data_IF_615013932716
#
_entry.id   IF_615013932716
#
_cell.length_a   1.000
_cell.length_b   1.000
_cell.length_c   1.000
_cell.angle_alpha   90.00
_cell.angle_beta   90.00
_cell.angle_gamma   90.00
#
_symmetry.space_group_name_H-M   'P 1'
#
loop_
_entity.id
_entity.type
_entity.pdbx_description
1 polymer ?
#
# COMPACT_ATOMS: atom_id res chain seq x y z
N UNK A 1 3.88 -2.95 -15.90
CA UNK A 1 4.52 -3.45 -14.69
C UNK A 1 3.25 -4.38 -13.87
N UNK A 2 3.59 -5.84 -13.44
CA UNK A 2 2.74 -6.34 -12.48
C UNK A 2 1.84 -5.98 -11.99
N UNK A 3 1.94 -5.08 -10.93
CA UNK A 3 0.91 -4.53 -9.55
C UNK A 3 -0.07 -3.59 -10.62
N UNK A 4 0.62 -2.41 -11.90
CA UNK A 4 -0.51 -1.61 -12.28
C UNK A 4 -0.95 -2.12 -13.25
N UNK A 5 -0.97 -3.17 -13.50
CA UNK A 5 -1.86 -4.07 -14.34
C UNK A 5 -2.87 -5.10 -13.81
N UNK A 6 -2.46 -5.63 -12.76
CA UNK A 6 -3.47 -6.33 -11.62
C UNK A 6 -4.41 -5.41 -11.30
N UNK A 7 -4.22 -3.85 -11.24
CA UNK A 7 -4.99 -3.27 -10.60
C UNK A 7 -5.90 -2.98 -11.53
N UNK A 8 -5.70 -2.53 -12.70
CA UNK A 8 -6.58 -2.38 -14.42
C UNK A 8 -7.28 -3.38 -14.45
N UNK A 9 -6.54 -4.84 -14.47
CA UNK A 9 -8.11 -6.08 -14.66
C UNK A 9 -8.91 -5.92 -13.44
N UNK A 10 -8.81 -5.57 -12.43
CA UNK A 10 -9.58 -5.34 -11.24
C UNK A 10 -10.48 -4.51 -11.08
N UNK A 11 -10.00 -3.41 -11.75
CA UNK A 11 -11.12 -2.66 -11.72
C UNK A 11 -11.82 -2.38 -12.95
N UNK A 12 -11.05 -2.93 -13.90
CA UNK A 12 -12.21 -3.59 -15.57
C UNK A 12 -13.31 -4.55 -15.61
N UNK A 13 -12.96 -5.46 -14.17
CA UNK A 13 -14.20 -6.74 -13.77
C UNK A 13 -15.34 -6.13 -13.40
N UNK A 14 -16.29 -6.48 -14.35
CA UNK A 14 -17.52 -6.10 -14.16
C UNK A 14 -18.40 -6.49 -12.76
N UNK A 15 -18.07 -8.08 -12.43
CA UNK A 15 -18.62 -8.09 -10.83
C UNK A 15 -17.86 -7.21 -9.67
N UNK A 16 -16.59 -6.79 -10.04
CA UNK A 16 -15.78 -5.52 -9.38
C UNK A 16 -16.69 -4.49 -9.02
N UNK A 17 -16.62 -3.62 -10.48
CA UNK A 17 -17.09 -2.73 -10.40
C UNK A 17 -18.91 -2.34 -9.94
N UNK A 18 -19.59 -3.55 -10.37
CA UNK A 18 -21.19 -3.70 -9.10
C UNK A 18 -20.75 -3.70 -7.80
N UNK A 19 -19.71 -4.25 -7.55
CA UNK A 19 -19.23 -4.56 -5.93
C UNK A 19 -19.23 -2.94 -5.15
N UNK A 20 -18.52 -2.73 -5.91
CA UNK A 20 -17.82 -1.29 -5.47
C UNK A 20 -18.98 -0.23 -5.72
N UNK A 21 -20.17 -0.15 -6.74
CA UNK A 21 -21.50 0.68 -6.79
C UNK A 21 -22.49 0.17 -5.91
N UNK A 22 -22.44 -0.84 -5.23
CA UNK A 22 -22.89 -1.24 -4.34
C UNK A 22 -22.62 -0.68 -3.02
N UNK A 23 -21.51 -0.25 -2.48
CA UNK A 23 -20.77 0.52 -1.74
C UNK A 23 -20.97 1.94 -1.66
N UNK A 24 -21.62 2.65 -3.53
CA UNK A 24 -21.17 4.06 -3.63
C UNK A 24 -20.15 4.41 -4.10
N UNK A 25 -19.30 3.51 -4.62
CA UNK A 25 -18.54 3.72 -5.31
C UNK A 25 -18.24 3.87 -7.25
N UNK A 26 -18.83 4.76 -7.26
CA UNK A 26 -18.37 4.56 -9.49
C UNK A 26 -17.10 5.09 -9.95
N UNK A 27 -16.55 5.73 -9.26
CA UNK A 27 -15.65 6.65 -9.42
C UNK A 27 -14.24 5.20 -9.07
N UNK A 28 -13.54 4.66 -10.63
CA UNK A 28 -12.63 3.59 -10.00
C UNK A 28 -11.18 4.23 -10.07
N UNK A 29 -11.30 5.83 -10.52
CA UNK A 29 -10.18 6.61 -10.09
C UNK A 29 -9.46 6.78 -8.45
N UNK A 30 -10.54 6.72 -7.33
CA UNK A 30 -10.53 6.39 -6.22
C UNK A 30 -10.19 5.08 -5.98
N UNK A 31 -10.54 3.91 -6.29
CA UNK A 31 -9.91 2.48 -6.12
C UNK A 31 -8.84 2.27 -6.43
N UNK A 32 -7.54 2.07 -5.65
CA UNK A 32 -6.61 1.34 -5.22
C UNK A 32 -6.63 0.20 -5.08
N UNK A 33 -6.03 -0.78 -6.21
CA UNK A 33 -5.94 -2.38 -5.54
C UNK A 33 -4.40 -2.26 -5.28
N UNK A 34 -3.94 -3.54 -4.63
CA UNK A 34 -2.89 -3.93 -3.72
C UNK A 34 -2.30 -5.33 -3.58
N UNK A 35 -2.21 -6.00 -4.98
CA UNK A 35 -1.60 -7.02 -4.86
C UNK A 35 -1.02 -8.07 -3.94
N UNK A 36 -1.25 -7.84 -2.95
CA UNK A 36 -1.14 -9.05 -1.96
C UNK A 36 -0.77 -10.69 -1.93
N UNK A 37 0.55 -11.09 -1.76
CA UNK A 37 0.72 -12.18 -1.49
C UNK A 37 -0.03 -13.84 -1.43
N UNK A 38 -0.85 -14.33 -2.34
CA UNK A 38 -1.58 -15.47 -1.88
C UNK A 38 -1.26 -16.16 -0.43
N UNK A 39 0.30 -16.44 -0.15
CA UNK A 39 0.61 -17.45 0.64
C UNK A 39 0.36 -18.89 0.58
N UNK A 40 0.83 -19.77 1.14
CA UNK A 40 0.55 -21.19 0.53
C UNK A 40 -0.26 -21.87 2.07
N UNK A 41 -1.59 -22.26 1.70
CA UNK A 41 -2.85 -22.90 2.61
C UNK A 41 -2.97 -24.29 2.13
N UNK A 42 -3.11 -24.69 1.07
CA UNK A 42 -2.90 -26.03 0.96
C UNK A 42 -2.20 -25.89 -0.68
N UNK A 43 -2.80 -27.31 -1.38
CA UNK A 43 -2.22 -27.44 -2.39
C UNK A 43 -2.63 -26.76 -3.91
N UNK A 44 -3.61 -26.64 -3.71
CA UNK A 44 -4.26 -24.99 -4.92
C UNK A 44 -3.57 -24.27 -4.98
N UNK A 45 -2.57 -23.56 -3.81
CA UNK A 45 -1.35 -22.56 -3.35
C UNK A 45 -0.42 -22.84 -4.40
N UNK A 46 -0.39 -24.31 -4.59
CA UNK A 46 0.97 -24.70 -4.96
C UNK A 46 1.43 -23.70 -6.34
N UNK A 47 3.11 -23.38 -5.96
CA UNK A 47 3.96 -22.33 -7.21
C UNK A 47 3.48 -22.80 -8.72
N UNK A 48 2.31 -23.44 -9.18
CA UNK A 48 2.43 -23.59 -10.69
C UNK A 48 1.56 -22.61 -10.80
N UNK A 49 1.22 -21.85 -10.40
CA UNK A 49 0.66 -20.52 -10.86
C UNK A 49 1.13 -19.01 -9.78
N UNK A 50 1.22 -18.02 -10.68
CA UNK A 50 1.62 -16.94 -9.68
C UNK A 50 0.23 -16.16 -9.39
N UNK A 51 0.45 -16.41 -7.67
CA UNK A 51 -1.16 -15.66 -7.30
C UNK A 51 -1.14 -14.83 -6.53
N UNK A 52 -1.92 -13.75 -6.98
CA UNK A 52 -1.97 -12.28 -5.84
C UNK A 52 -3.57 -12.73 -5.38
N UNK A 53 -3.85 -11.88 -3.83
CA UNK A 53 -4.61 -11.78 -3.23
C UNK A 53 -4.95 -10.14 -2.95
N UNK A 54 -5.45 -9.66 -3.85
CA UNK A 54 -5.50 -8.03 -3.43
C UNK A 54 -6.39 -7.66 -3.14
N UNK A 55 -5.78 -6.39 -2.02
CA UNK A 55 -6.88 -5.81 -0.71
C UNK A 55 -7.17 -4.65 -1.53
N UNK A 56 -8.53 -3.95 -1.60
CA UNK A 56 -8.90 -2.65 -1.84
C UNK A 56 -9.16 -1.81 -1.07
N UNK A 57 -8.80 -0.61 -1.60
CA UNK A 57 -8.78 0.52 -0.78
C UNK A 57 -9.19 1.71 -1.45
N UNK A 58 -9.82 2.58 -0.96
CA UNK A 58 -10.43 3.82 -1.57
C UNK A 58 -10.07 5.46 -0.83
N UNK A 59 -9.61 6.10 -2.05
CA UNK A 59 -9.18 7.73 -1.49
C UNK A 59 -10.92 8.21 -1.29
N UNK A 60 -10.41 9.18 -0.69
CA UNK A 60 -11.82 10.35 -0.73
C UNK A 60 -11.81 11.22 -2.48
N UNK A 61 -10.30 11.49 -2.66
CA UNK A 61 -9.77 12.63 -3.67
C UNK A 61 -8.81 11.96 -4.76
N UNK A 62 -8.87 11.94 -5.83
CA UNK A 62 -8.52 11.36 -6.82
C UNK A 62 -6.68 11.69 -7.31
N UNK A 63 -7.12 13.42 -7.31
CA UNK A 63 -5.82 14.47 -7.04
C UNK A 63 -5.12 14.72 -5.70
N UNK A 64 -5.18 14.06 -4.52
CA UNK A 64 -4.51 14.43 -3.50
C UNK A 64 -3.50 12.95 -3.14
N UNK A 65 -2.30 13.05 -4.03
CA UNK A 65 -0.88 11.73 -4.03
C UNK A 65 -0.61 12.04 -2.37
N UNK A 66 -1.26 12.92 -1.30
CA UNK A 66 -0.61 12.36 -0.49
C UNK A 66 -1.71 12.16 0.82
N UNK A 67 -3.08 11.58 0.11
CA UNK A 67 -3.88 10.70 1.14
C UNK A 67 -3.71 9.31 1.46
N UNK A 68 -3.43 9.23 2.45
CA UNK A 68 -3.33 7.90 2.98
C UNK A 68 -4.45 6.87 2.93
N UNK A 69 -4.40 6.27 1.37
CA UNK A 69 -5.31 5.36 0.68
C UNK A 69 -5.54 3.84 1.76
N UNK A 70 -4.78 3.26 2.56
CA UNK A 70 -4.71 2.42 3.33
C UNK A 70 -5.77 2.74 4.66
N UNK A 71 -6.14 4.20 4.91
CA UNK A 71 -7.55 3.77 5.89
C UNK A 71 -8.55 4.15 5.39
N UNK A 72 -8.67 3.36 4.38
CA UNK A 72 -9.95 2.91 4.01
C UNK A 72 -10.70 2.04 2.91
N UNK A 73 -9.98 0.87 3.79
CA UNK A 73 -10.31 -0.65 3.54
C UNK A 73 -11.81 -0.89 3.22
N UNK A 74 -11.67 -1.23 1.58
CA UNK A 74 -13.09 -2.01 1.24
C UNK A 74 -13.06 -3.21 1.71
N UNK A 75 -13.89 -3.60 2.58
CA UNK A 75 -13.96 -4.69 3.15
C UNK A 75 -15.13 -5.78 2.22
N UNK A 76 -14.81 -6.93 2.65
CA UNK A 76 -16.22 -8.44 2.01
C UNK A 76 -15.56 -8.47 0.78
N UNK A 77 -14.90 -8.23 -0.21
CA UNK A 77 -14.46 -8.09 -1.81
C UNK A 77 -13.58 -9.59 -1.25
N UNK A 78 -13.30 -10.32 -2.03
CA UNK A 78 -12.10 -11.49 -1.70
C UNK A 78 -11.66 -11.75 -3.99
N UNK A 79 -10.84 -11.61 -4.20
CA UNK A 79 -10.31 -11.84 -5.19
C UNK A 79 -9.11 -12.57 -5.76
N UNK A 80 -8.92 -13.19 -6.36
CA UNK A 80 -7.61 -13.87 -6.45
C UNK A 80 -7.24 -13.53 -7.97
N UNK A 81 -6.09 -13.60 -8.63
CA UNK A 81 -5.55 -13.02 -9.27
C UNK A 81 -4.20 -14.08 -9.98
N UNK A 82 -4.42 -14.66 -10.85
CA UNK A 82 -3.08 -15.07 -11.66
C UNK A 82 -1.99 -14.02 -11.91
N UNK A 83 -1.29 -13.36 -12.07
CA UNK A 83 -0.45 -12.26 -12.16
C UNK A 83 0.72 -12.64 -13.09
N UNK A 84 0.53 -13.90 -13.34
CA UNK A 84 1.35 -13.95 -14.49
C UNK A 84 0.70 -14.03 -15.76
N UNK A 85 -0.59 -14.65 -16.10
CA UNK A 85 -1.69 -14.73 -16.83
C UNK A 85 -2.45 -12.94 -17.03
N UNK A 86 -2.79 -12.50 -15.87
CA UNK A 86 -3.24 -11.53 -15.55
C UNK A 86 -4.89 -11.97 -16.04
N UNK A 87 -5.13 -12.67 -15.44
CA UNK A 87 -6.84 -13.26 -15.19
C UNK A 87 -7.05 -12.90 -13.88
N UNK A 88 -8.40 -13.01 -13.84
CA UNK A 88 -9.27 -13.17 -12.20
C UNK A 88 -9.61 -14.71 -12.04
N UNK A 89 -9.24 -15.49 -11.09
CA UNK A 89 -9.80 -16.77 -11.56
C UNK A 89 -10.47 -16.97 -10.31
N UNK A 90 -11.05 -15.81 -9.44
CA UNK A 90 -11.81 -16.13 -8.64
C UNK A 90 -12.42 -14.77 -7.81
N UNK A 91 -13.42 -14.47 -7.44
CA UNK A 91 -14.37 -13.08 -7.14
C UNK A 91 -15.56 -13.51 -6.26
N UNK A 92 -15.36 -12.94 -5.16
CA UNK A 92 -16.63 -13.20 -4.34
C UNK A 92 -16.64 -11.84 -3.15
N UNK A 93 -17.83 -11.30 -3.68
CA UNK A 93 -18.41 -10.31 -2.77
C UNK A 93 -19.43 -10.90 -1.41
N UNK A 94 -18.85 -10.88 -0.44
CA UNK A 94 -18.97 -12.13 0.77
C UNK A 94 -19.91 -10.85 1.85
N UNK A 95 -19.74 -9.61 2.07
CA UNK A 95 -20.02 -9.06 3.08
C UNK A 95 -20.49 -7.65 2.51
N UNK A 96 -21.76 -6.63 2.53
CA UNK A 96 -21.52 -5.38 2.78
C UNK A 96 -21.10 -5.01 3.92
N UNK A 97 -19.93 -4.45 3.72
CA UNK A 97 -19.38 -3.57 5.07
C UNK A 97 -19.02 -2.32 4.42
N UNK A 98 -20.08 -0.88 5.29
CA UNK A 98 -19.70 0.06 5.18
C UNK A 98 -18.39 0.61 5.28
N UNK A 99 -18.07 1.52 4.03
CA UNK A 99 -16.40 2.28 4.04
C UNK A 99 -15.58 3.17 5.32
N UNK A 100 -14.92 3.05 5.75
CA UNK A 100 -14.50 3.70 7.02
C UNK A 100 -14.60 5.21 6.21
N UNK A 101 -15.34 6.20 7.61
CA UNK A 101 -15.35 7.28 7.11
C UNK A 101 -14.11 8.13 6.75
N UNK A 102 -14.32 9.51 5.92
CA UNK A 102 -12.92 10.04 5.70
C UNK A 102 -13.11 10.74 7.15
N UNK A 103 -11.14 10.63 7.61
CA UNK A 103 -10.57 11.22 8.33
C UNK A 103 -9.59 11.89 8.41
N UNK A 104 -9.51 13.15 8.45
CA UNK A 104 -8.11 14.03 8.08
C UNK A 104 -6.93 13.36 8.69
N UNK A 105 -7.04 13.18 9.59
CA UNK A 105 -5.97 12.61 11.03
C UNK A 105 -5.52 11.21 10.44
N UNK A 106 -5.80 10.54 10.08
CA UNK A 106 -5.27 9.39 9.16
C UNK A 106 -4.26 9.56 8.05
N UNK A 107 -4.20 10.97 7.20
CA UNK A 107 -2.71 11.13 6.55
C UNK A 107 -1.85 11.69 7.37
N UNK A 108 -0.79 11.16 6.66
CA UNK A 108 0.67 11.49 8.27
C UNK A 108 1.18 12.32 8.00
N UNK A 109 0.67 13.59 7.19
CA UNK A 109 0.95 14.83 7.00
C UNK A 109 1.56 15.75 8.15
N UNK A 110 1.62 16.89 8.43
CA UNK A 110 1.94 17.59 9.05
C UNK A 110 0.61 18.66 9.29
N UNK A 111 0.56 18.86 10.31
CA UNK A 111 -0.57 18.86 11.08
C UNK A 111 -1.42 20.20 10.40
N UNK A 112 -0.85 21.04 10.44
CA UNK A 112 -1.04 22.28 9.00
C UNK A 112 -1.84 21.72 7.85
N UNK A 113 -2.03 20.52 6.96
CA UNK A 113 -2.34 20.07 6.32
C UNK A 113 -3.68 19.36 6.15
N UNK A 114 -4.06 18.89 7.87
CA UNK A 114 -5.21 17.73 8.41
C UNK A 114 -5.60 18.78 9.67
N UNK A 115 -5.89 19.89 9.51
CA UNK A 115 -6.60 20.66 10.47
C UNK A 115 -5.85 20.43 12.12
N UNK A 116 -4.78 19.54 12.49
CA UNK A 116 -3.95 19.36 13.39
C UNK A 116 -3.15 20.02 13.74
N UNK A 117 -2.55 19.89 15.30
CA UNK A 117 -1.80 20.80 16.12
C UNK A 117 -0.20 19.47 15.99
N UNK A 118 0.94 19.96 15.46
CA UNK A 118 2.42 19.58 15.55
C UNK A 118 2.60 19.80 16.88
N UNK A 119 3.73 19.15 17.48
CA UNK A 119 4.57 19.44 19.09
C UNK A 119 5.23 20.67 18.47
N UNK A 120 4.84 22.11 19.03
CA UNK A 120 6.05 23.07 19.53
C UNK A 120 6.93 23.21 20.01
N UNK A 121 7.21 21.98 20.85
CA UNK A 121 7.65 21.78 22.51
C UNK A 121 8.99 21.38 22.22
N UNK A 122 9.24 20.51 21.17
CA UNK A 122 10.40 19.96 20.57
C UNK A 122 11.46 20.60 20.77
N UNK A 123 12.57 20.68 21.65
CA UNK A 123 13.80 21.46 21.23
C UNK A 123 14.92 20.96 20.26
N UNK A 124 15.60 22.04 19.63
CA UNK A 124 16.81 21.13 18.94
C UNK A 124 18.12 20.86 19.68
N UNK A 125 18.43 19.34 18.26
CA UNK A 125 19.32 18.80 19.51
C UNK A 125 20.44 18.65 17.94
N UNK A 126 21.52 19.55 18.61
CA UNK A 126 22.71 19.28 17.09
C UNK A 126 23.62 18.42 17.74
N UNK A 127 23.99 17.59 16.36
CA UNK A 127 25.30 16.01 16.73
C UNK A 127 25.87 16.95 15.47
N UNK A 128 27.39 16.63 16.30
CA UNK A 128 28.90 17.51 14.69
C UNK A 128 29.80 16.76 15.31
N UNK A 129 30.64 16.13 14.23
CA UNK A 129 31.63 15.53 14.28
C UNK A 129 32.47 16.54 13.47
N UNK A 130 33.32 17.71 13.75
CA UNK A 130 34.12 18.73 13.58
C UNK A 130 35.20 18.03 12.81
N UNK A 131 35.63 16.65 13.18
CA UNK A 131 36.61 15.84 11.96
C UNK A 131 36.22 14.73 10.94
N UNK A 132 34.78 15.06 11.00
CA UNK A 132 33.90 13.70 10.33
C UNK A 132 33.58 12.31 11.07
N UNK A 133 33.22 11.59 10.17
CA UNK A 133 33.13 10.09 10.65
C UNK A 133 34.37 9.52 11.29
N UNK A 134 34.01 8.87 11.76
CA UNK A 134 35.51 7.93 11.98
C UNK A 134 35.18 6.53 11.06
N UNK A 135 34.32 6.56 10.36
CA UNK A 135 34.54 5.55 9.30
C UNK A 135 34.47 5.95 7.98
N UNK A 136 34.87 4.60 7.40
CA UNK A 136 35.34 4.71 5.55
C UNK A 136 34.36 4.55 5.21
N UNK A 137 34.15 4.72 3.66
CA UNK A 137 32.95 4.04 2.90
C UNK A 137 34.11 4.18 1.63
N UNK A 138 34.35 2.79 0.88
CA UNK A 138 34.89 2.47 -0.43
C UNK A 138 34.00 1.51 -1.20
N UNK A 139 33.00 1.98 -2.20
CA UNK A 139 32.20 1.07 -2.70
C UNK A 139 31.07 0.77 -1.70
N UNK A 140 31.16 -0.53 -1.47
CA UNK A 140 30.02 -1.39 -0.17
C UNK A 140 31.02 -1.57 0.89
N UNK A 141 32.26 -1.65 0.84
CA UNK A 141 33.26 -2.00 2.04
C UNK A 141 33.45 -0.88 3.10
N UNK A 142 32.66 -0.86 4.29
CA UNK A 142 32.77 -0.14 5.48
C UNK A 142 34.03 -0.56 6.02
N UNK A 143 34.75 0.76 6.52
CA UNK A 143 35.94 0.38 7.77
C UNK A 143 35.51 1.06 8.56
N UNK A 144 35.27 0.64 9.93
CA UNK A 144 34.80 1.51 11.45
C UNK A 144 35.72 0.76 12.23
N UNK A 145 36.86 1.60 13.17
CA UNK A 145 37.58 1.15 14.19
C UNK A 145 38.36 -0.16 13.62
N UNK A 146 37.91 -0.99 14.68
CA UNK A 146 38.71 -2.20 14.31
C UNK A 146 38.03 -3.08 13.36
N UNK A 147 37.03 -2.80 12.83
CA UNK A 147 35.97 -3.81 11.94
C UNK A 147 35.98 -3.40 10.82
N UNK A 148 36.11 -4.31 9.64
CA UNK A 148 35.49 -4.27 7.81
C UNK A 148 34.37 -5.26 8.34
N UNK A 149 33.63 -4.66 7.22
CA UNK A 149 32.04 -5.20 6.85
C UNK A 149 31.93 -4.63 5.19
N UNK A 150 30.92 -5.76 4.64
CA UNK A 150 30.94 -5.80 3.32
C UNK A 150 29.03 -5.17 3.54
N UNK A 151 28.67 -4.41 2.62
CA UNK A 151 26.75 -4.14 2.85
C UNK A 151 26.25 -4.36 1.27
#
# INVERSE_FOLDING_TARGET
MEYVECEAIVKDFPPFREAMKKRGIEDMDLVMVDPWCAGYHSEADAPSRRLAKPLIFCRTESDCPMENCYARLVEGIHVLVDIQNMVILEFEDRKLVPLPLADPLRNYTSGETREGVDRSDVKPLQIIQPEGPSFRVNGHFIEWQKVVVYL
#
